data_IF_384142210689
#
_entry.id   IF_384142210689
#
_cell.length_a   1.000
_cell.length_b   1.000
_cell.length_c   1.000
_cell.angle_alpha   90.00
_cell.angle_beta   90.00
_cell.angle_gamma   90.00
#
_symmetry.space_group_name_H-M   'P 1'
#
loop_
_entity.id
_entity.type
_entity.pdbx_description
1 polymer ?
#
# COMPACT_ATOMS: atom_id res chain seq x y z
N UNK A 1 18.03 -17.12 -15.20
CA UNK A 1 17.45 -17.50 -13.81
C UNK A 1 17.77 -16.42 -13.27
N UNK A 2 17.38 -15.26 -12.96
CA UNK A 2 17.72 -13.95 -11.74
C UNK A 2 17.90 -14.93 -10.54
N UNK A 3 19.32 -14.78 -10.21
CA UNK A 3 19.72 -15.20 -8.50
C UNK A 3 18.84 -14.31 -7.73
N UNK A 4 18.87 -12.92 -7.97
CA UNK A 4 18.23 -12.64 -7.38
C UNK A 4 16.91 -12.35 -6.77
N UNK A 5 16.03 -12.84 -7.39
CA UNK A 5 14.72 -13.01 -7.59
C UNK A 5 14.15 -14.21 -6.74
N UNK A 6 15.03 -15.21 -6.45
CA UNK A 6 14.98 -16.57 -5.87
C UNK A 6 15.52 -16.78 -4.81
N UNK A 7 16.48 -15.24 -4.40
CA UNK A 7 17.28 -14.70 -3.10
C UNK A 7 16.12 -14.27 -2.41
N UNK A 8 15.80 -13.32 -2.91
CA UNK A 8 14.57 -12.26 -2.27
C UNK A 8 13.38 -13.12 -1.97
N UNK A 9 12.92 -13.89 -2.98
CA UNK A 9 11.91 -14.58 -3.14
C UNK A 9 11.63 -15.81 -2.21
N UNK A 10 13.05 -16.06 -1.75
CA UNK A 10 12.56 -17.39 -0.61
C UNK A 10 13.26 -16.71 0.88
N UNK A 11 13.78 -15.29 1.19
CA UNK A 11 13.66 -14.08 1.97
C UNK A 11 12.56 -13.82 2.69
N UNK A 12 11.59 -13.63 1.66
CA UNK A 12 10.26 -13.03 2.09
C UNK A 12 9.51 -14.14 2.19
N UNK A 13 9.64 -15.57 1.29
CA UNK A 13 8.63 -16.31 1.80
C UNK A 13 8.84 -17.05 2.99
N UNK A 14 10.30 -16.86 3.72
CA UNK A 14 10.75 -17.76 4.72
C UNK A 14 10.35 -16.37 5.96
N UNK A 15 10.40 -15.42 5.60
CA UNK A 15 9.99 -14.12 6.77
C UNK A 15 8.46 -14.36 6.78
N UNK A 16 7.32 -14.27 6.06
CA UNK A 16 6.34 -14.11 6.16
C UNK A 16 5.70 -15.68 6.62
N UNK A 17 6.36 -16.78 6.02
CA UNK A 17 6.01 -18.03 6.94
C UNK A 17 6.02 -17.83 8.55
N UNK A 18 7.54 -17.23 8.85
CA UNK A 18 7.39 -17.06 10.42
C UNK A 18 6.74 -16.15 11.10
N UNK A 19 6.10 -14.71 10.66
CA UNK A 19 5.25 -14.30 10.84
C UNK A 19 3.64 -14.34 10.69
N UNK A 20 3.66 -15.35 9.77
CA UNK A 20 2.15 -16.36 9.96
C UNK A 20 1.96 -17.18 11.33
N UNK A 21 2.90 -18.18 11.55
CA UNK A 21 3.39 -18.59 12.38
C UNK A 21 3.09 -17.88 13.81
N UNK A 22 3.95 -17.23 13.87
CA UNK A 22 3.54 -15.90 15.21
C UNK A 22 2.17 -15.61 15.41
N UNK A 23 1.69 -15.32 14.26
CA UNK A 23 0.34 -14.40 14.02
C UNK A 23 -1.10 -15.69 14.73
N UNK A 24 -0.78 -16.91 14.04
CA UNK A 24 -1.25 -18.15 14.65
C UNK A 24 -0.90 -18.18 16.54
N UNK A 25 0.14 -17.63 17.03
CA UNK A 25 0.34 -17.53 18.75
C UNK A 25 -0.20 -16.62 19.06
N UNK A 26 -0.36 -15.49 18.17
CA UNK A 26 -0.89 -14.00 18.80
C UNK A 26 -2.30 -13.96 18.77
N UNK A 27 -3.01 -15.45 17.96
CA UNK A 27 -4.49 -15.66 18.25
C UNK A 27 -5.18 -14.71 17.00
N UNK A 28 -5.69 -15.20 15.58
CA UNK A 28 -6.36 -14.69 15.20
C UNK A 28 -7.75 -14.07 15.11
N UNK A 29 -8.39 -14.55 15.68
CA UNK A 29 -9.59 -14.06 16.32
C UNK A 29 -10.76 -14.30 15.24
N UNK A 30 -11.94 -13.61 15.41
CA UNK A 30 -12.79 -13.82 14.55
C UNK A 30 -13.06 -12.81 13.42
N UNK A 31 -13.76 -13.05 12.34
CA UNK A 31 -13.94 -11.92 11.55
C UNK A 31 -14.68 -10.21 12.08
N UNK A 32 -16.05 -11.02 13.30
CA UNK A 32 -16.54 -10.24 14.17
C UNK A 32 -15.72 -9.28 15.36
N UNK A 33 -14.30 -10.26 15.33
CA UNK A 33 -13.57 -10.02 17.05
C UNK A 33 -11.70 -9.99 16.47
N UNK A 34 -11.30 -8.92 15.43
CA UNK A 34 -10.06 -9.48 15.17
C UNK A 34 -9.21 -9.47 16.60
N UNK A 35 -8.32 -10.33 16.43
CA UNK A 35 -7.45 -10.71 17.78
C UNK A 35 -5.93 -9.92 16.65
N UNK A 36 -5.08 -9.94 18.21
CA UNK A 36 -3.89 -9.05 17.06
C UNK A 36 -3.29 -9.98 16.38
N UNK A 37 -3.29 -11.65 15.81
CA UNK A 37 -2.82 -12.08 15.26
C UNK A 37 -3.56 -12.00 13.65
N UNK A 38 -5.07 -11.56 13.56
CA UNK A 38 -6.06 -11.10 12.28
C UNK A 38 -4.93 -10.62 11.38
N UNK A 39 -4.49 -9.34 11.46
CA UNK A 39 -4.35 -8.71 10.46
C UNK A 39 -2.66 -9.01 9.94
N UNK A 40 -1.78 -9.74 11.12
CA UNK A 40 -0.27 -10.27 10.42
C UNK A 40 -0.23 -11.70 9.70
N UNK A 41 -1.40 -12.41 9.99
CA UNK A 41 -1.61 -13.61 9.20
C UNK A 41 -2.03 -13.49 7.15
N UNK A 42 -3.02 -12.58 7.66
CA UNK A 42 -3.96 -12.42 6.22
C UNK A 42 -2.53 -11.76 5.32
N UNK A 43 -2.01 -10.96 6.19
CA UNK A 43 -1.00 -10.40 5.08
C UNK A 43 -0.03 -10.97 4.91
N UNK A 44 0.92 -11.82 5.74
CA UNK A 44 1.45 -12.97 5.42
C UNK A 44 1.28 -14.03 4.59
N UNK A 45 -0.24 -14.18 4.44
CA UNK A 45 -0.61 -15.24 3.26
C UNK A 45 -0.73 -14.68 2.20
N UNK A 46 -0.96 -13.18 1.76
CA UNK A 46 -0.64 -12.40 0.93
C UNK A 46 0.89 -12.30 0.18
N UNK A 47 1.51 -12.27 1.21
CA UNK A 47 3.49 -11.99 1.13
C UNK A 47 3.41 -13.48 -0.17
N UNK A 48 2.92 -14.60 0.83
CA UNK A 48 3.47 -15.93 0.45
C UNK A 48 3.01 -16.35 -0.94
N UNK A 49 1.54 -15.92 -1.13
CA UNK A 49 0.82 -16.28 -2.34
C UNK A 49 1.34 -15.67 -3.41
N UNK A 50 1.85 -14.42 -3.09
CA UNK A 50 2.90 -12.88 -4.15
C UNK A 50 4.45 -14.30 -4.76
N UNK A 51 4.89 -14.24 -3.45
CA UNK A 51 6.08 -15.09 -3.52
C UNK A 51 6.05 -16.43 -4.72
N UNK A 52 4.97 -17.60 -4.41
CA UNK A 52 4.48 -18.54 -4.86
C UNK A 52 4.25 -18.34 -6.51
N UNK A 53 3.40 -17.41 -6.82
CA UNK A 53 3.44 -16.33 -8.41
C UNK A 53 4.75 -16.40 -8.99
N UNK A 54 5.58 -15.80 -8.24
CA UNK A 54 6.73 -15.14 -8.59
C UNK A 54 7.96 -16.28 -8.88
N UNK A 55 7.75 -17.20 -8.07
CA UNK A 55 8.67 -19.10 -8.45
C UNK A 55 8.34 -19.41 -9.33
N UNK A 56 6.31 -19.71 -9.74
CA UNK A 56 6.02 -20.34 -10.77
C UNK A 56 6.21 -19.28 -12.40
N UNK A 57 6.25 -18.55 -11.85
CA UNK A 57 6.69 -17.11 -13.46
C UNK A 57 7.56 -17.41 -13.47
N UNK A 58 8.95 -17.78 -12.78
CA UNK A 58 10.56 -18.19 -12.57
C UNK A 58 10.88 -19.17 -13.14
N UNK A 59 10.11 -20.21 -13.00
CA UNK A 59 10.07 -21.78 -13.32
C UNK A 59 9.04 -21.73 -14.67
N UNK A 60 8.40 -21.56 -15.09
CA UNK A 60 7.75 -21.05 -16.59
C UNK A 60 8.35 -20.00 -17.48
N UNK A 61 9.11 -19.22 -17.14
CA UNK A 61 9.76 -18.50 -18.16
C UNK A 61 10.69 -19.20 -18.74
N UNK A 62 11.41 -20.39 -18.40
CA UNK A 62 12.36 -20.98 -18.19
C UNK A 62 13.77 -20.72 -20.06
N UNK A 63 12.81 -20.59 -20.55
CA UNK A 63 13.21 -20.59 -22.16
C UNK A 63 13.27 -19.11 -23.15
N UNK A 64 12.44 -18.49 -22.25
CA UNK A 64 12.43 -16.62 -22.69
C UNK A 64 13.51 -15.93 -22.17
N UNK A 65 14.26 -15.37 -22.68
CA UNK A 65 15.58 -14.00 -22.37
C UNK A 65 14.29 -13.48 -22.27
N UNK A 66 13.76 -13.02 -21.09
CA UNK A 66 12.87 -12.18 -20.92
C UNK A 66 13.97 -10.94 -20.51
N UNK A 67 14.58 -10.52 -21.59
CA UNK A 67 15.38 -9.18 -21.80
C UNK A 67 15.34 -8.49 -20.13
N UNK A 68 16.56 -8.48 -19.62
CA UNK A 68 16.68 -7.23 -18.54
C UNK A 68 15.59 -6.25 -18.62
N UNK A 69 14.21 -6.13 -18.04
CA UNK A 69 13.45 -5.24 -17.62
C UNK A 69 14.52 -4.40 -16.58
N UNK A 70 15.48 -3.77 -16.92
CA UNK A 70 16.11 -2.47 -16.50
C UNK A 70 14.91 -1.27 -16.13
N UNK A 71 13.98 -2.00 -15.01
CA UNK A 71 12.70 -1.54 -14.33
C UNK A 71 13.36 -0.52 -13.87
N UNK A 72 14.49 -1.13 -13.21
CA UNK A 72 15.22 0.06 -12.14
C UNK A 72 15.83 1.24 -12.93
N UNK A 73 16.16 1.13 -14.48
CA UNK A 73 16.86 2.91 -14.82
C UNK A 73 15.74 3.44 -15.12
N UNK A 74 14.25 2.96 -15.32
CA UNK A 74 13.24 4.07 -15.54
C UNK A 74 12.01 4.62 -14.01
N UNK A 75 13.14 3.84 -12.98
CA UNK A 75 12.66 4.31 -11.61
C UNK A 75 12.64 5.58 -11.08
N UNK A 76 11.74 6.89 -11.48
CA UNK A 76 12.25 7.90 -10.71
C UNK A 76 12.50 7.50 -8.97
N UNK A 77 13.15 7.25 -8.66
CA UNK A 77 13.94 6.97 -6.85
C UNK A 77 13.18 8.16 -6.04
N UNK A 78 13.60 9.20 -7.18
CA UNK A 78 13.57 10.83 -6.13
C UNK A 78 11.91 11.15 -5.98
N UNK A 79 11.04 10.44 -6.96
CA UNK A 79 9.12 10.85 -7.06
C UNK A 79 8.91 9.40 -5.52
N UNK A 80 9.49 8.58 -5.57
CA UNK A 80 9.31 7.54 -4.47
C UNK A 80 9.51 7.96 -2.94
N UNK A 81 10.70 8.64 -2.98
CA UNK A 81 11.33 9.14 -2.27
C UNK A 81 10.26 10.42 -1.67
N UNK A 82 9.88 10.85 -2.49
CA UNK A 82 9.15 12.54 -2.29
C UNK A 82 7.78 11.71 -1.68
N UNK A 83 6.96 10.77 -2.84
CA UNK A 83 6.19 10.01 -2.34
C UNK A 83 5.70 9.74 -0.60
N UNK A 84 6.80 8.91 -0.39
CA UNK A 84 7.00 8.45 0.98
C UNK A 84 7.05 9.43 1.86
N UNK A 85 8.17 10.30 1.62
CA UNK A 85 8.13 11.74 2.49
C UNK A 85 6.64 12.35 2.82
N UNK A 86 5.91 12.88 1.35
CA UNK A 86 4.60 13.45 1.85
C UNK A 86 3.29 12.64 2.80
N UNK A 87 3.80 11.16 2.30
CA UNK A 87 2.86 10.07 3.42
C UNK A 87 3.06 10.26 5.04
N UNK A 88 4.66 10.58 5.79
CA UNK A 88 5.32 10.97 6.40
C UNK A 88 4.43 11.96 7.11
N UNK A 89 4.58 13.47 6.08
CA UNK A 89 3.96 14.30 6.92
C UNK A 89 2.32 14.50 7.05
N UNK A 90 1.49 13.61 6.11
CA UNK A 90 0.24 12.91 6.09
C UNK A 90 -0.17 12.43 7.17
N UNK A 91 0.78 12.20 7.97
CA UNK A 91 0.43 11.43 9.35
C UNK A 91 0.38 12.06 10.40
N UNK A 92 1.00 13.28 10.27
CA UNK A 92 0.94 14.61 11.18
C UNK A 92 -0.16 15.53 10.93
N UNK A 93 -0.18 15.86 9.94
CA UNK A 93 -1.32 16.48 9.38
C UNK A 93 -2.72 15.79 10.01
N UNK A 94 -2.91 14.40 9.39
CA UNK A 94 -4.31 14.05 9.11
C UNK A 94 -5.16 14.72 11.15
N UNK A 95 -4.48 14.49 12.07
CA UNK A 95 -5.26 14.96 13.45
C UNK A 95 -5.38 16.32 13.03
N UNK A 96 -4.83 17.10 12.72
CA UNK A 96 -4.81 18.84 13.21
C UNK A 96 -5.73 19.12 12.30
N UNK A 97 -5.49 19.13 10.41
CA UNK A 97 -6.50 19.89 10.12
C UNK A 97 -7.77 18.84 9.20
N UNK A 98 -7.66 17.59 9.63
CA UNK A 98 -9.08 16.54 9.20
C UNK A 98 -8.40 15.85 8.28
N UNK A 99 -9.32 14.99 7.73
CA UNK A 99 -9.41 13.73 6.90
C UNK A 99 -9.38 14.26 5.43
N UNK A 100 -10.54 15.43 5.32
CA UNK A 100 -10.67 15.83 3.99
C UNK A 100 -9.64 17.21 3.20
N UNK A 101 -8.99 17.70 4.24
CA UNK A 101 -8.28 18.96 3.81
C UNK A 101 -6.82 17.90 3.79
N UNK A 102 -6.58 16.98 4.99
CA UNK A 102 -5.21 16.32 4.55
C UNK A 102 -5.11 15.27 3.10
N UNK A 103 -6.16 14.80 3.23
CA UNK A 103 -6.49 13.86 1.84
C UNK A 103 -6.37 14.70 0.63
N UNK A 104 -7.01 15.84 0.71
CA UNK A 104 -6.55 16.50 -0.90
C UNK A 104 -5.37 16.73 -1.01
N UNK A 105 -4.80 17.05 0.28
CA UNK A 105 -3.50 18.19 -0.26
C UNK A 105 -2.37 17.12 -0.20
N UNK A 106 -2.81 15.85 -0.19
CA UNK A 106 -1.68 14.63 -0.58
C UNK A 106 -2.19 14.23 -1.31
N UNK A 107 -3.35 13.89 -1.90
CA UNK A 107 -3.36 13.37 -3.74
C UNK A 107 -3.13 14.69 -4.61
N UNK A 108 -3.73 15.83 -4.26
CA UNK A 108 -2.58 16.82 -5.05
C UNK A 108 -1.61 16.74 -5.24
N UNK A 109 -0.69 16.82 -3.84
CA UNK A 109 0.58 16.05 -3.86
C UNK A 109 1.08 14.88 -4.87
N UNK A 110 0.31 14.08 -4.84
CA UNK A 110 0.96 12.73 -5.84
C UNK A 110 0.44 13.04 -7.00
N UNK A 111 -0.60 13.49 -7.41
CA UNK A 111 -0.99 13.64 -8.89
C UNK A 111 -0.07 14.09 -9.54
N UNK A 112 -0.01 15.52 -8.58
CA UNK A 112 1.27 16.67 -9.29
C UNK A 112 2.72 15.86 -9.42
N UNK A 113 3.03 15.11 -8.82
CA UNK A 113 4.38 14.57 -8.88
C UNK A 113 4.21 13.45 -10.15
N UNK A 114 3.32 13.10 -10.26
CA UNK A 114 2.80 11.73 -11.80
C UNK A 114 2.93 12.63 -12.76
N UNK A 115 3.03 14.34 -13.08
CA UNK A 115 2.86 15.13 -13.72
C UNK A 115 1.77 15.54 -14.18
N UNK A 116 0.77 15.79 -13.45
CA UNK A 116 -1.07 15.65 -14.27
C UNK A 116 -1.01 17.04 -14.57
N UNK A 117 -1.63 17.48 -14.96
CA UNK A 117 -1.88 19.13 -15.40
C UNK A 117 -2.63 19.23 -13.70
N UNK A 118 -2.95 20.79 -13.15
CA UNK A 118 -3.05 20.72 -12.13
C UNK A 118 -4.73 20.67 -11.85
N UNK A 119 -5.39 21.45 -12.84
CA UNK A 119 -7.10 21.08 -13.01
C UNK A 119 -7.39 19.54 -12.67
N UNK A 120 -7.09 18.45 -13.79
CA UNK A 120 -7.30 17.34 -13.60
C UNK A 120 -7.06 16.91 -12.33
N UNK A 121 -5.81 16.92 -12.02
CA UNK A 121 -5.20 16.60 -10.48
C UNK A 121 -6.40 16.95 -9.37
N UNK A 122 -6.86 18.36 -9.51
CA UNK A 122 -7.61 18.65 -8.31
C UNK A 122 -9.06 18.08 -8.44
N UNK A 123 -9.26 18.21 -9.72
CA UNK A 123 -10.91 17.16 -9.45
C UNK A 123 -10.75 15.88 -9.28
N UNK A 124 -9.27 15.22 -9.66
CA UNK A 124 -9.37 13.56 -9.33
C UNK A 124 -9.03 13.16 -7.74
N UNK A 125 -8.43 14.65 -7.08
CA UNK A 125 -7.92 14.30 -5.61
C UNK A 125 -9.36 14.69 -4.85
N UNK A 126 -10.04 15.66 -5.54
CA UNK A 126 -11.77 16.49 -4.63
C UNK A 126 -12.47 14.62 -5.21
N UNK A 127 -12.11 13.96 -6.22
CA UNK A 127 -13.51 13.15 -6.26
C UNK A 127 -13.13 11.95 -5.33
N UNK A 128 -12.05 11.56 -5.09
CA UNK A 128 -11.32 10.81 -4.47
C UNK A 128 -11.66 10.76 -3.39
N UNK A 129 -11.35 12.28 -2.82
CA UNK A 129 -11.57 12.36 -1.70
C UNK A 129 -13.13 12.12 -0.88
N UNK A 130 -13.90 12.58 -2.03
CA UNK A 130 -15.30 12.85 -1.78
C UNK A 130 -15.85 11.28 -1.20
N UNK A 131 -15.11 10.36 -2.83
CA UNK A 131 -15.91 9.50 -2.59
C UNK A 131 -15.51 7.52 -1.85
N UNK A 132 -14.01 8.61 -1.69
CA UNK A 132 -13.66 7.49 -0.05
C UNK A 132 -14.50 8.01 1.32
N UNK A 133 -14.67 9.67 1.25
CA UNK A 133 -15.30 9.82 2.95
C UNK A 133 -16.52 9.39 2.72
N UNK A 134 -17.52 9.11 1.63
CA UNK A 134 -18.28 8.68 1.24
C UNK A 134 -18.63 6.67 1.92
N UNK A 135 -17.99 6.00 1.34
CA UNK A 135 -17.57 4.92 1.36
C UNK A 135 -16.86 4.89 3.02
N UNK A 136 -16.06 5.43 3.57
CA UNK A 136 -16.00 4.94 4.95
C UNK A 136 -17.18 5.74 5.89
N UNK A 137 -17.91 7.08 5.59
CA UNK A 137 -18.96 7.73 6.67
C UNK A 137 -20.61 6.92 6.41
N UNK A 138 -21.16 6.56 5.05
CA UNK A 138 -22.25 5.60 4.42
C UNK A 138 -22.13 3.75 4.79
N UNK A 139 -21.09 3.34 4.11
CA UNK A 139 -20.97 2.08 4.00
C UNK A 139 -20.33 1.48 5.32
N UNK A 140 -19.27 2.07 5.75
CA UNK A 140 -18.70 1.18 7.22
C UNK A 140 -18.70 2.02 8.48
N UNK A 141 -19.87 3.27 7.94
CA UNK A 141 -20.34 4.09 9.88
C UNK A 141 -18.93 4.52 10.39
N UNK A 142 -17.91 4.41 10.19
CA UNK A 142 -16.74 4.51 10.85
C UNK A 142 -16.15 5.96 10.80
N UNK A 143 -16.17 7.08 12.16
CA UNK A 143 -16.00 7.94 12.48
C UNK A 143 -14.28 8.58 11.81
N UNK A 144 -14.03 9.07 10.66
CA UNK A 144 -13.04 9.70 9.96
C UNK A 144 -12.74 10.80 11.06
N UNK A 145 -11.50 11.12 11.24
CA UNK A 145 -10.41 12.37 12.44
C UNK A 145 -11.50 13.42 11.46
N UNK A 146 -12.17 14.23 11.88
CA UNK A 146 -13.09 15.71 11.61
C UNK A 146 -11.53 16.45 12.44
N UNK A 147 -10.83 17.07 11.54
CA UNK A 147 -9.42 17.96 12.42
C UNK A 147 -9.98 19.30 13.42
N UNK A 148 -9.60 20.08 13.13
CA UNK A 148 -9.81 21.43 14.32
C UNK A 148 -10.89 21.91 13.00
N UNK A 149 -11.69 21.73 11.98
CA UNK A 149 -12.16 22.79 11.66
C UNK A 149 -13.88 22.04 12.04
N UNK A 150 -14.06 20.26 12.42
CA UNK A 150 -15.33 20.52 12.94
C UNK A 150 -16.11 19.61 12.16
N UNK A 151 -16.26 19.82 11.06
CA UNK A 151 -17.00 18.88 9.88
C UNK A 151 -16.32 17.91 9.38
#
# INVERSE_FOLDING_TARGET
MDKRNLISGLFFLGFSAFVAVSSIGLGIGRLTNPQAGFMPFWTSLLIILFCLILFGQTFANRSGSAGRADSWSQVHWHKSMLAAGALCVYMFLLPEIGYLAATSILMLALFKLSSMKILPAALASLLTVILSYALFSFILNTPLPRGMLGF
#
